data_IF_228581010757
#
_entry.id   IF_228581010757
#
_cell.length_a   1.000
_cell.length_b   1.000
_cell.length_c   1.000
_cell.angle_alpha   90.00
_cell.angle_beta   90.00
_cell.angle_gamma   90.00
#
_symmetry.space_group_name_H-M   'P 1'
#
loop_
_entity.id
_entity.type
_entity.pdbx_description
1 polymer ?
#
# COMPACT_ATOMS: atom_id res chain seq x y z
N UNK A 1 70.34 -32.88 24.31
CA UNK A 1 69.58 -33.51 23.82
C UNK A 1 68.13 -33.85 24.58
N UNK A 2 67.93 -32.43 25.62
CA UNK A 2 66.23 -33.00 26.31
C UNK A 2 65.86 -31.52 26.82
N UNK A 3 66.92 -30.37 25.93
CA UNK A 3 65.76 -29.01 26.63
C UNK A 3 64.83 -27.85 25.49
N UNK A 4 65.11 -28.43 23.89
CA UNK A 4 64.78 -28.09 23.06
C UNK A 4 63.39 -28.63 22.64
N UNK A 5 62.73 -29.86 23.16
CA UNK A 5 61.55 -30.76 22.61
C UNK A 5 60.66 -29.94 23.67
N UNK A 6 60.55 -29.23 24.78
CA UNK A 6 59.65 -28.47 25.69
C UNK A 6 59.55 -26.81 25.36
N UNK A 7 60.66 -26.44 24.34
CA UNK A 7 60.50 -24.96 24.02
C UNK A 7 59.17 -25.10 22.80
N UNK A 8 58.70 -26.04 22.04
CA UNK A 8 58.48 -26.47 21.02
C UNK A 8 57.09 -26.43 21.10
N UNK A 9 56.47 -26.72 22.33
CA UNK A 9 55.10 -27.75 22.75
C UNK A 9 54.41 -26.46 23.91
N UNK A 10 55.12 -25.74 23.79
CA UNK A 10 53.99 -24.40 24.57
C UNK A 10 54.46 -23.24 23.21
N UNK A 11 54.46 -23.02 22.37
CA UNK A 11 54.17 -22.05 21.26
C UNK A 11 52.92 -22.69 20.59
N UNK A 12 52.77 -23.92 20.46
CA UNK A 12 51.61 -24.11 19.58
C UNK A 12 50.28 -24.39 20.61
N UNK A 13 50.16 -23.74 21.99
CA UNK A 13 49.00 -23.77 22.71
C UNK A 13 48.52 -22.43 22.83
N UNK A 14 49.40 -21.13 22.20
CA UNK A 14 49.07 -20.14 22.78
C UNK A 14 48.00 -19.16 21.21
N UNK A 15 48.19 -20.19 20.60
CA UNK A 15 47.71 -19.44 19.05
C UNK A 15 46.32 -20.21 19.02
N UNK A 16 45.63 -21.16 19.59
CA UNK A 16 44.21 -21.87 19.47
C UNK A 16 43.00 -21.46 20.61
N UNK A 17 43.41 -19.51 20.97
CA UNK A 17 42.24 -18.86 21.33
C UNK A 17 41.74 -17.66 21.57
N UNK A 18 42.28 -17.19 19.65
CA UNK A 18 41.31 -15.96 19.59
C UNK A 18 40.62 -16.00 18.46
N UNK A 19 39.84 -17.07 18.48
CA UNK A 19 37.98 -17.44 17.62
C UNK A 19 37.47 -16.60 18.35
N UNK A 20 37.30 -15.57 19.77
CA UNK A 20 36.25 -14.95 19.82
C UNK A 20 35.46 -14.28 18.37
N UNK A 21 34.54 -14.93 18.48
CA UNK A 21 33.53 -14.50 17.60
C UNK A 21 33.52 -13.04 17.76
N UNK A 22 33.44 -12.40 16.37
CA UNK A 22 33.19 -10.84 16.47
C UNK A 22 31.52 -11.11 16.64
N UNK A 23 31.39 -10.79 17.62
CA UNK A 23 29.60 -10.53 17.81
C UNK A 23 29.21 -9.21 16.96
N UNK A 24 28.97 -9.05 15.75
CA UNK A 24 28.44 -8.10 15.24
C UNK A 24 27.67 -6.91 16.07
N UNK A 25 28.61 -6.21 16.77
CA UNK A 25 28.31 -4.77 17.65
C UNK A 25 26.65 -4.64 17.36
N UNK A 26 25.66 -4.29 18.11
CA UNK A 26 24.25 -4.14 18.04
C UNK A 26 24.32 -2.23 17.61
N UNK A 27 23.65 -2.65 16.65
CA UNK A 27 23.52 -0.50 16.53
C UNK A 27 21.99 -0.25 16.61
N UNK A 28 21.36 0.35 17.39
CA UNK A 28 20.13 0.87 17.06
C UNK A 28 20.03 2.20 17.17
N UNK A 29 19.44 2.97 16.20
CA UNK A 29 18.75 4.28 16.17
C UNK A 29 17.73 4.66 17.23
N UNK A 30 16.87 5.60 17.31
CA UNK A 30 15.61 6.03 18.43
C UNK A 30 14.72 4.73 17.74
N UNK A 31 13.79 4.33 18.82
CA UNK A 31 12.72 3.29 18.44
C UNK A 31 13.24 1.98 18.37
N UNK A 32 14.52 1.61 18.80
CA UNK A 32 14.75 0.36 18.53
C UNK A 32 15.75 0.05 20.02
N UNK A 33 15.82 -1.21 20.71
CA UNK A 33 16.50 -1.50 21.47
C UNK A 33 16.31 -3.16 21.42
N UNK A 34 17.56 -3.63 22.39
CA UNK A 34 17.26 -5.15 22.84
C UNK A 34 16.00 -5.99 23.07
N UNK A 35 14.98 -5.29 23.34
CA UNK A 35 13.98 -5.49 23.61
C UNK A 35 12.83 -5.33 22.89
N UNK A 36 12.32 -4.13 22.45
CA UNK A 36 11.72 -3.65 21.56
C UNK A 36 12.10 -2.90 19.86
N UNK A 37 11.05 -2.20 19.53
CA UNK A 37 10.98 -2.07 18.00
C UNK A 37 9.89 -1.23 17.76
N UNK A 38 9.73 0.25 17.86
CA UNK A 38 8.89 0.91 17.98
C UNK A 38 8.49 1.59 16.52
N UNK A 39 7.41 1.31 16.55
CA UNK A 39 6.71 1.55 14.62
C UNK A 39 5.62 2.29 14.99
N UNK A 40 5.78 3.81 13.99
CA UNK A 40 4.86 4.86 13.77
C UNK A 40 3.86 4.32 12.75
N UNK A 41 2.43 4.92 12.73
CA UNK A 41 1.69 4.49 11.57
C UNK A 41 0.77 6.11 11.73
N UNK A 42 0.27 6.66 11.01
CA UNK A 42 -0.71 7.93 10.49
C UNK A 42 -1.51 7.28 9.49
N UNK A 43 -2.83 7.33 10.04
CA UNK A 43 -3.87 6.38 9.39
C UNK A 43 -5.24 7.41 9.66
N UNK A 44 -6.34 7.27 8.67
CA UNK A 44 -8.06 7.65 8.61
C UNK A 44 -8.41 6.63 9.55
N UNK A 45 -8.25 7.11 10.52
CA UNK A 45 -9.55 6.01 11.58
C UNK A 45 -10.59 7.04 11.58
N UNK A 46 -10.80 8.24 11.29
CA UNK A 46 -12.16 9.28 11.25
C UNK A 46 -12.03 9.80 10.28
N UNK A 47 -13.12 10.51 9.75
CA UNK A 47 -13.28 11.25 8.51
C UNK A 47 -13.64 10.88 7.62
N UNK A 48 -13.92 11.69 6.39
CA UNK A 48 -14.89 11.20 5.01
C UNK A 48 -13.75 9.91 4.40
N UNK A 49 -12.39 9.72 4.94
CA UNK A 49 -11.92 8.73 4.62
C UNK A 49 -11.37 7.31 5.47
N UNK A 50 -12.47 7.36 6.17
CA UNK A 50 -12.20 6.50 7.56
C UNK A 50 -12.33 5.38 7.07
N UNK A 51 -12.61 4.41 5.67
CA UNK A 51 -12.80 3.18 5.60
C UNK A 51 -11.44 2.86 5.46
N UNK A 52 -10.76 3.59 5.49
CA UNK A 52 -9.36 3.60 5.18
C UNK A 52 -8.58 2.63 6.41
N UNK A 53 -8.79 3.45 7.56
CA UNK A 53 -8.58 2.85 8.89
C UNK A 53 -8.50 1.52 9.25
N UNK A 54 -9.88 0.69 8.61
CA UNK A 54 -9.33 -0.94 8.60
C UNK A 54 -7.55 -1.48 8.45
N UNK A 55 -7.27 -0.55 7.30
CA UNK A 55 -5.75 -0.96 6.84
C UNK A 55 -4.81 -0.89 8.50
N UNK A 56 -4.69 0.11 8.99
CA UNK A 56 -3.99 0.28 10.08
C UNK A 56 -4.35 -0.65 11.88
N UNK A 57 -5.59 -1.13 11.34
CA UNK A 57 -5.96 -2.26 12.71
C UNK A 57 -5.42 -2.93 11.73
N UNK A 58 -5.89 -3.64 11.13
CA UNK A 58 -5.08 -4.86 10.61
C UNK A 58 -3.58 -5.18 10.44
N UNK A 59 -2.60 -3.87 10.26
CA UNK A 59 -1.32 -3.89 10.72
C UNK A 59 -1.25 -4.33 11.99
N UNK A 60 -1.95 -3.86 13.22
CA UNK A 60 -1.48 -4.04 14.38
C UNK A 60 -2.02 -5.13 14.55
N UNK A 61 -3.19 -5.77 14.57
CA UNK A 61 -3.51 -7.59 14.61
C UNK A 61 -2.27 -8.42 13.92
N UNK A 62 -1.56 -7.47 12.74
CA UNK A 62 -0.30 -8.65 12.63
C UNK A 62 0.50 -8.46 13.42
N UNK A 63 0.82 -7.48 14.06
CA UNK A 63 1.92 -6.87 14.52
C UNK A 63 1.73 -8.20 16.13
N UNK A 64 0.79 -8.32 16.72
CA UNK A 64 0.03 -8.73 17.96
C UNK A 64 0.15 -10.09 17.56
N UNK A 65 -0.09 -10.44 16.29
CA UNK A 65 0.50 -12.20 16.24
C UNK A 65 2.14 -12.46 15.80
N UNK A 66 2.91 -11.01 15.46
CA UNK A 66 4.46 -11.18 15.75
C UNK A 66 4.86 -11.09 16.74
N UNK A 67 4.47 -10.51 17.73
CA UNK A 67 4.71 -10.57 19.06
C UNK A 67 4.19 -11.53 19.86
N UNK A 68 3.11 -12.22 19.99
CA UNK A 68 3.02 -13.98 20.33
C UNK A 68 4.03 -14.80 19.67
N UNK A 69 4.28 -14.84 18.45
CA UNK A 69 5.43 -15.30 18.47
C UNK A 69 6.68 -15.50 18.94
N UNK A 70 6.73 -14.50 19.09
CA UNK A 70 8.28 -14.01 20.26
C UNK A 70 8.80 -12.98 19.75
N UNK A 71 8.41 -11.66 19.00
CA UNK A 71 8.75 -10.66 18.00
C UNK A 71 9.25 -10.87 17.55
N UNK A 72 10.90 -9.91 16.77
CA UNK A 72 11.48 -10.09 15.48
C UNK A 72 12.66 -9.88 16.45
N UNK A 73 13.76 -10.97 15.76
CA UNK A 73 14.85 -11.34 16.46
C UNK A 73 14.74 -11.49 17.99
N UNK A 74 13.57 -11.59 18.65
CA UNK A 74 13.42 -11.41 20.42
C UNK A 74 12.92 -10.24 21.13
N UNK A 75 12.57 -9.14 20.14
CA UNK A 75 12.13 -7.85 20.57
C UNK A 75 10.67 -8.06 19.65
N UNK A 76 9.86 -7.22 20.82
CA UNK A 76 8.79 -6.55 20.57
C UNK A 76 8.81 -5.73 19.49
N UNK A 77 7.44 -5.49 18.84
CA UNK A 77 6.80 -3.86 18.08
C UNK A 77 6.15 -3.58 19.05
N UNK A 78 5.98 -2.29 19.25
CA UNK A 78 5.35 -1.51 19.78
C UNK A 78 4.82 -0.64 18.80
N UNK A 79 3.45 -0.34 18.66
CA UNK A 79 3.13 0.00 16.91
C UNK A 79 1.90 1.24 17.92
N UNK A 80 2.48 2.62 17.23
CA UNK A 80 1.71 3.91 17.71
C UNK A 80 1.12 4.11 16.83
N UNK A 81 -0.15 3.97 16.58
CA UNK A 81 -1.12 4.44 15.65
C UNK A 81 -1.68 5.82 15.88
N UNK A 82 -1.80 6.94 14.72
CA UNK A 82 -2.18 8.02 14.93
C UNK A 82 -3.41 8.41 14.30
N UNK A 83 -4.66 9.02 14.27
CA UNK A 83 -5.41 9.64 13.52
C UNK A 83 -5.09 10.61 13.14
N UNK A 84 -5.21 11.22 11.86
CA UNK A 84 -4.86 12.24 11.29
C UNK A 84 -6.50 12.81 10.60
N UNK A 85 -7.70 12.01 10.39
CA UNK A 85 -8.85 11.93 9.43
C UNK A 85 -8.37 12.46 8.00
N UNK A 86 -8.07 11.82 7.54
CA UNK A 86 -7.07 12.48 6.25
C UNK A 86 -6.95 14.10 6.27
N UNK A 87 -6.40 14.50 6.96
CA UNK A 87 -5.85 15.60 6.78
C UNK A 87 -4.69 16.08 6.83
N UNK A 88 -4.09 16.79 6.22
CA UNK A 88 -2.57 16.84 5.78
C UNK A 88 -2.00 17.90 6.92
N UNK A 89 -2.83 18.78 7.43
CA UNK A 89 -2.30 19.62 8.64
C UNK A 89 -1.95 18.68 10.10
N UNK A 90 -2.94 17.45 10.20
CA UNK A 90 -2.98 17.04 10.73
C UNK A 90 -1.78 15.91 10.86
N UNK A 91 -2.03 15.29 9.69
CA UNK A 91 -0.46 14.47 9.69
C UNK A 91 0.78 15.49 10.09
N UNK A 92 0.91 16.18 9.47
CA UNK A 92 2.59 17.13 10.09
C UNK A 92 2.62 17.13 11.39
N UNK A 93 1.37 17.48 12.68
CA UNK A 93 1.49 17.08 14.08
C UNK A 93 1.47 15.88 14.26
N UNK A 94 0.93 14.90 13.64
CA UNK A 94 1.19 13.80 14.31
C UNK A 94 2.64 12.61 13.85
N UNK A 95 2.57 13.24 12.35
CA UNK A 95 4.68 12.93 12.45
C UNK A 95 5.59 13.42 12.90
N UNK A 96 5.25 14.73 13.49
CA UNK A 96 6.08 15.72 14.71
C UNK A 96 5.81 14.74 16.31
N UNK A 97 4.65 14.26 16.43
CA UNK A 97 4.75 13.54 17.85
C UNK A 97 4.96 12.23 17.79
N UNK A 98 5.50 11.66 16.42
CA UNK A 98 5.68 10.12 16.40
C UNK A 98 7.15 10.29 16.56
N UNK A 99 7.76 11.13 15.84
CA UNK A 99 9.12 11.33 15.88
C UNK A 99 10.00 11.91 17.00
N UNK A 100 9.57 12.71 17.89
CA UNK A 100 10.11 13.80 18.47
C UNK A 100 9.77 13.28 19.88
N UNK A 101 8.48 12.91 20.05
CA UNK A 101 7.88 12.83 21.30
C UNK A 101 7.84 11.01 21.50
N UNK A 102 7.40 10.20 20.43
CA UNK A 102 7.35 8.64 20.70
C UNK A 102 8.66 7.70 19.93
N UNK A 103 9.43 8.91 19.57
CA UNK A 103 10.75 8.54 18.82
C UNK A 103 10.40 7.38 18.60
N UNK A 104 10.05 7.00 17.74
CA UNK A 104 9.36 5.55 16.80
C UNK A 104 10.84 5.95 15.51
N UNK A 105 11.65 4.43 15.50
CA UNK A 105 12.05 3.62 14.71
C UNK A 105 11.89 4.26 12.94
N UNK A 106 11.03 4.25 12.83
CA UNK A 106 9.98 4.07 11.66
C UNK A 106 8.66 4.62 10.99
N UNK A 107 7.85 5.75 10.70
CA UNK A 107 6.75 6.15 9.89
C UNK A 107 6.13 4.66 9.37
N UNK A 108 5.82 4.46 9.46
CA UNK A 108 5.30 2.76 8.57
C UNK A 108 3.96 3.32 8.01
N UNK A 109 4.01 2.82 6.71
CA UNK A 109 2.44 2.84 6.14
C UNK A 109 1.49 3.65 6.14
N UNK A 110 2.02 5.61 6.10
CA UNK A 110 0.86 6.42 6.66
C UNK A 110 0.10 6.51 5.11
N UNK A 111 -1.00 6.77 5.62
CA UNK A 111 -2.11 6.57 4.26
C UNK A 111 -2.80 8.24 3.70
N UNK A 112 -2.92 8.08 2.28
CA UNK A 112 -3.17 9.01 1.32
C UNK A 112 -2.12 9.84 1.18
N UNK A 113 -2.08 10.50 0.05
CA UNK A 113 -1.26 11.16 -0.89
C UNK A 113 -1.26 12.87 -0.47
N UNK A 114 -2.36 13.17 -0.08
CA UNK A 114 -2.27 14.56 0.33
C UNK A 114 -1.04 14.70 1.54
N UNK A 115 -1.30 13.84 2.82
CA UNK A 115 -1.45 13.44 4.31
C UNK A 115 0.53 13.12 4.41
N UNK A 116 0.74 11.84 2.92
CA UNK A 116 2.19 11.73 2.66
C UNK A 116 2.98 13.27 2.14
N UNK A 117 2.31 13.56 1.32
CA UNK A 117 3.07 14.83 0.72
C UNK A 117 3.56 15.50 1.37
N UNK A 118 2.41 16.12 2.83
CA UNK A 118 2.45 17.25 3.88
C UNK A 118 3.90 16.70 5.01
N UNK A 119 3.94 15.84 5.25
CA UNK A 119 5.24 14.63 5.82
C UNK A 119 6.90 14.61 5.13
N UNK A 120 6.52 14.48 4.04
CA UNK A 120 7.86 13.65 3.75
C UNK A 120 8.98 14.73 3.55
N UNK A 121 9.02 16.07 3.35
CA UNK A 121 10.29 17.00 3.53
C UNK A 121 10.79 16.74 4.74
N UNK A 122 9.40 16.76 5.95
CA UNK A 122 10.02 16.83 7.08
C UNK A 122 10.42 15.55 7.52
N UNK A 123 10.17 14.47 7.23
CA UNK A 123 10.66 13.60 7.43
C UNK A 123 12.18 12.85 7.10
N UNK A 124 12.32 13.42 5.20
CA UNK A 124 13.64 13.30 4.94
C UNK A 124 14.59 14.07 5.93
N UNK A 125 13.91 15.30 6.26
CA UNK A 125 15.03 16.01 6.71
C UNK A 125 15.39 15.55 7.93
N UNK A 126 14.70 14.74 8.87
CA UNK A 126 14.79 13.86 10.14
C UNK A 126 15.60 12.62 9.97
N UNK A 127 15.70 12.31 8.54
CA UNK A 127 16.39 11.00 8.14
C UNK A 127 15.44 9.96 8.73
N UNK A 128 13.73 9.90 9.06
CA UNK A 128 13.26 8.97 9.13
C UNK A 128 12.35 8.12 8.32
N UNK A 129 12.60 6.91 8.15
CA UNK A 129 11.71 6.27 7.32
C UNK A 129 10.44 6.56 7.17
N UNK A 130 9.83 7.22 5.98
CA UNK A 130 8.44 6.95 5.37
C UNK A 130 8.37 6.10 5.07
N UNK A 131 8.23 4.70 5.21
CA UNK A 131 8.32 3.28 4.41
C UNK A 131 7.13 2.74 4.23
N UNK A 132 6.79 2.20 2.78
CA UNK A 132 5.71 1.33 2.27
C UNK A 132 4.20 2.35 2.75
N UNK A 133 4.71 3.86 2.12
CA UNK A 133 3.17 4.79 1.85
C UNK A 133 2.05 3.85 1.38
N UNK A 134 1.19 4.39 2.15
CA UNK A 134 -0.12 3.95 1.95
C UNK A 134 -0.57 4.48 0.83
N UNK A 135 0.10 4.36 -0.57
CA UNK A 135 -0.19 5.60 -1.78
C UNK A 135 0.20 5.15 -2.83
N UNK A 136 -0.61 4.88 -4.09
CA UNK A 136 0.43 4.65 -5.24
C UNK A 136 0.62 5.96 -6.22
N UNK A 137 0.65 7.48 -5.73
CA UNK A 137 1.32 8.63 -6.73
C UNK A 137 2.70 8.07 -6.65
N UNK A 138 2.91 8.72 -8.29
CA UNK A 138 4.49 8.38 -8.54
C UNK A 138 5.25 8.85 -7.92
N UNK A 139 5.61 9.73 -7.66
CA UNK A 139 6.29 10.46 -6.89
C UNK A 139 7.26 9.47 -5.52
N UNK A 140 6.96 8.91 -4.92
CA UNK A 140 7.36 8.12 -4.24
C UNK A 140 8.44 6.80 -4.40
N UNK A 141 8.29 6.77 -5.88
CA UNK A 141 9.71 5.79 -6.82
C UNK A 141 10.86 6.85 -6.98
N UNK A 142 11.25 7.95 -5.98
CA UNK A 142 12.55 8.73 -6.13
C UNK A 142 13.36 8.81 -5.14
N UNK A 143 14.10 7.68 -4.86
CA UNK A 143 15.04 7.34 -4.02
C UNK A 143 16.28 8.53 -4.01
N UNK A 144 16.56 9.33 -5.03
CA UNK A 144 17.01 10.20 -5.65
C UNK A 144 17.28 11.52 -4.69
N UNK A 145 15.70 11.95 -4.46
CA UNK A 145 15.16 12.95 -3.94
C UNK A 145 15.13 12.91 -2.63
N UNK A 146 14.55 12.13 -2.44
CA UNK A 146 14.05 11.68 -1.06
C UNK A 146 13.99 10.19 -1.02
N UNK A 147 15.53 10.01 -0.18
CA UNK A 147 15.57 8.94 -0.06
C UNK A 147 15.44 8.08 1.12
N UNK A 148 14.41 8.32 2.01
CA UNK A 148 13.39 8.48 2.85
C UNK A 148 12.38 8.24 3.13
N UNK A 149 11.72 7.93 1.73
CA UNK A 149 10.63 7.71 1.45
C UNK A 149 10.38 6.31 0.29
N UNK A 150 9.65 5.71 0.65
CA UNK A 150 9.48 4.27 -0.28
C UNK A 150 7.70 3.97 -0.69
N UNK A 151 6.87 3.92 -1.91
CA UNK A 151 5.93 3.39 -2.00
C UNK A 151 5.72 1.76 -1.05
N UNK A 152 4.84 1.54 -1.82
CA UNK A 152 4.27 -0.11 -1.53
C UNK A 152 3.43 -0.81 -2.43
N UNK A 153 2.12 0.23 -2.97
CA UNK A 153 1.30 -0.19 -4.01
C UNK A 153 1.86 0.26 -5.01
N UNK A 154 1.29 -0.22 -6.25
CA UNK A 154 1.23 0.13 -7.65
C UNK A 154 1.02 1.53 -7.86
N UNK A 155 2.09 2.25 -9.08
CA UNK A 155 1.95 3.47 -9.40
C UNK A 155 0.78 3.97 -9.90
N UNK A 156 0.15 4.67 -9.46
CA UNK A 156 -1.65 5.61 -10.22
C UNK A 156 -1.35 5.59 -11.53
N UNK A 157 0.03 6.45 -11.94
CA UNK A 157 0.02 6.43 -13.69
C UNK A 157 -0.21 4.99 -14.46
N UNK A 158 0.69 4.08 -13.60
CA UNK A 158 0.90 2.59 -14.40
C UNK A 158 -0.92 2.03 -14.38
N UNK A 159 -1.42 2.30 -13.10
CA UNK A 159 -2.45 1.93 -13.57
C UNK A 159 -3.57 2.69 -14.45
N UNK A 160 -3.32 4.13 -14.33
CA UNK A 160 -4.16 4.60 -15.35
C UNK A 160 -3.98 4.19 -17.07
N UNK A 161 -2.71 4.31 -16.97
CA UNK A 161 -2.47 3.30 -18.07
C UNK A 161 -3.49 1.91 -18.43
N UNK A 162 -3.08 1.31 -17.93
CA UNK A 162 -4.19 0.05 -18.01
C UNK A 162 -5.21 0.33 -18.50
N UNK A 163 -5.84 1.13 -18.08
CA UNK A 163 -7.02 1.66 -18.25
C UNK A 163 -7.47 2.04 -19.45
N UNK A 164 -6.59 2.89 -19.20
CA UNK A 164 -6.28 3.78 -21.19
C UNK A 164 -5.76 2.56 -22.31
N UNK A 165 -4.94 1.73 -22.28
CA UNK A 165 -4.98 0.58 -22.88
C UNK A 165 -6.07 -0.15 -23.23
N UNK A 166 -6.83 -0.97 -22.80
CA UNK A 166 -8.09 -1.31 -22.63
C UNK A 166 -9.00 -1.22 -23.09
N UNK A 167 -9.28 0.53 -22.82
CA UNK A 167 -10.35 1.25 -24.06
C UNK A 167 -10.12 1.23 -25.17
N UNK A 168 -8.26 1.71 -25.33
CA UNK A 168 -7.95 1.80 -26.99
C UNK A 168 -8.21 0.29 -27.13
N UNK A 169 -8.26 -0.59 -26.89
CA UNK A 169 -8.19 -2.26 -27.25
C UNK A 169 -9.76 -2.61 -27.92
N UNK A 170 -10.51 -2.00 -26.70
CA UNK A 170 -11.95 -2.66 -27.18
C UNK A 170 -12.78 -1.53 -27.19
N UNK A 171 -12.90 0.05 -26.95
CA UNK A 171 -13.81 0.45 -27.45
C UNK A 171 -12.89 1.95 -27.81
N UNK A 172 -11.95 1.88 -29.06
CA UNK A 172 -11.67 3.21 -29.58
C UNK A 172 -11.78 4.25 -29.97
N UNK A 173 -13.85 4.40 -29.50
CA UNK A 173 -14.07 5.76 -30.13
C UNK A 173 -15.07 6.02 -28.81
N UNK A 174 -14.13 5.26 -27.65
CA UNK A 174 -15.24 5.61 -26.61
C UNK A 174 -14.99 7.12 -26.84
N UNK A 175 -16.49 8.08 -25.68
CA UNK A 175 -16.87 9.33 -24.93
C UNK A 175 -16.55 8.97 -23.36
N UNK A 176 -15.73 9.58 -23.00
CA UNK A 176 -14.81 9.35 -21.48
C UNK A 176 -15.52 10.46 -20.82
N UNK A 177 -15.83 10.09 -19.53
CA UNK A 177 -16.10 10.99 -18.16
C UNK A 177 -15.28 10.75 -17.15
N UNK A 178 -14.16 11.17 -16.69
CA UNK A 178 -13.78 11.43 -15.56
C UNK A 178 -14.26 12.08 -14.55
N UNK A 179 -14.10 11.32 -13.14
CA UNK A 179 -14.31 12.15 -11.42
C UNK A 179 -13.02 11.90 -11.14
N UNK A 180 -12.68 12.83 -10.44
CA UNK A 180 -11.31 12.74 -10.05
C UNK A 180 -10.99 13.90 -8.01
N UNK A 181 -10.41 13.00 -7.30
CA UNK A 181 -9.99 13.63 -6.44
C UNK A 181 -9.30 15.03 -6.43
N UNK A 182 -9.68 16.52 -6.47
CA UNK A 182 -8.88 17.91 -6.65
C UNK A 182 -7.63 17.67 -5.67
N UNK A 183 -6.53 16.48 -6.02
CA UNK A 183 -5.24 16.66 -5.27
C UNK A 183 -4.17 15.81 -6.15
N UNK A 184 -3.06 15.71 -5.87
CA UNK A 184 -2.30 14.82 -6.59
C UNK A 184 -2.28 13.73 -6.35
N UNK A 185 -2.99 12.87 -6.18
CA UNK A 185 -4.13 11.68 -5.90
C UNK A 185 -4.77 11.56 -7.14
N UNK A 186 -5.84 12.05 -7.36
CA UNK A 186 -6.96 12.25 -8.43
C UNK A 186 -5.41 12.47 -9.73
N UNK A 187 -5.02 13.72 -9.98
CA UNK A 187 -4.21 14.28 -10.64
C UNK A 187 -2.90 13.38 -11.23
N UNK A 188 -2.91 12.42 -10.23
CA UNK A 188 -1.12 11.50 -11.05
C UNK A 188 -1.98 10.45 -12.09
N UNK A 189 -3.22 10.18 -10.86
CA UNK A 189 -4.03 8.76 -11.73
C UNK A 189 -4.31 9.41 -13.31
N UNK A 190 -4.97 10.58 -13.30
CA UNK A 190 -5.71 11.44 -14.46
C UNK A 190 -4.19 11.67 -15.67
N UNK A 191 -3.15 11.90 -15.06
CA UNK A 191 -2.25 11.88 -15.80
C UNK A 191 -1.51 10.50 -16.59
N UNK A 192 -1.21 9.53 -15.59
CA UNK A 192 -1.10 8.44 -16.48
C UNK A 192 -2.10 7.85 -17.08
N UNK A 193 -3.52 8.35 -16.80
CA UNK A 193 -4.63 7.96 -17.99
C UNK A 193 -4.79 8.62 -19.32
N UNK A 194 -4.28 9.28 -19.26
CA UNK A 194 -4.28 11.00 -20.53
C UNK A 194 -2.50 10.25 -21.43
N UNK A 195 -1.76 10.26 -20.51
CA UNK A 195 -0.56 9.58 -21.20
C UNK A 195 -0.94 8.03 -21.92
N UNK A 196 -1.74 7.66 -21.23
CA UNK A 196 -1.93 6.11 -21.66
C UNK A 196 -2.48 6.34 -23.16
N UNK A 197 -3.98 7.02 -23.07
CA UNK A 197 -4.71 7.46 -24.42
C UNK A 197 -3.90 8.07 -25.31
N UNK A 198 -2.54 8.64 -25.08
CA UNK A 198 -1.55 9.36 -26.12
C UNK A 198 -2.72 10.89 -26.63
N UNK A 199 -2.35 11.06 -27.56
CA UNK A 199 -3.03 11.91 -29.02
C UNK A 199 -4.34 11.92 -28.66
N UNK A 200 -5.14 11.04 -28.30
CA UNK A 200 -6.42 10.95 -28.71
C UNK A 200 -6.94 10.93 -27.11
N UNK A 201 -6.52 11.83 -26.17
CA UNK A 201 -6.81 11.79 -24.84
C UNK A 201 -7.49 13.29 -25.02
N UNK A 202 -7.22 14.31 -25.95
CA UNK A 202 -8.32 15.46 -26.06
C UNK A 202 -9.84 15.31 -26.79
N UNK A 203 -9.49 14.47 -27.64
CA UNK A 203 -11.04 13.89 -28.23
C UNK A 203 -11.81 12.99 -27.30
N UNK A 204 -11.18 12.07 -26.88
CA UNK A 204 -11.77 11.33 -25.99
C UNK A 204 -12.48 11.41 -24.78
N UNK A 205 -11.94 12.57 -24.03
CA UNK A 205 -11.78 12.55 -22.66
C UNK A 205 -12.97 13.66 -23.14
N UNK A 206 -14.43 13.99 -22.81
CA UNK A 206 -15.31 14.44 -23.22
C UNK A 206 -15.78 15.61 -21.97
N UNK A 207 -15.61 15.05 -21.10
CA UNK A 207 -15.80 15.77 -19.44
C UNK A 207 -15.03 15.66 -18.60
N UNK A 208 -14.82 16.26 -17.60
CA UNK A 208 -13.93 16.53 -16.32
C UNK A 208 -14.61 17.06 -15.28
N UNK A 209 -14.93 16.44 -14.40
CA UNK A 209 -15.07 17.14 -12.88
C UNK A 209 -14.40 16.81 -11.34
N UNK A 210 -14.29 17.51 -10.71
CA UNK A 210 -13.55 17.28 -9.55
C UNK A 210 -14.07 17.32 -8.03
N UNK A 211 -13.64 17.02 -7.25
CA UNK A 211 -14.32 16.78 -5.74
C UNK A 211 -13.50 16.86 -5.07
N UNK A 212 -13.67 17.22 -3.66
CA UNK A 212 -13.00 17.46 -2.57
C UNK A 212 -13.20 16.66 -2.04
N UNK A 213 -12.05 16.04 -1.04
CA UNK A 213 -12.66 15.03 0.27
C UNK A 213 -13.87 15.44 0.92
N UNK A 214 -13.87 17.09 1.47
CA UNK A 214 -14.16 17.77 2.59
C UNK A 214 -15.85 17.64 1.78
N UNK A 215 -16.59 17.44 -0.09
CA UNK A 215 -17.72 17.54 0.33
C UNK A 215 -18.49 16.77 1.05
N UNK A 216 -19.51 17.21 0.94
CA UNK A 216 -20.75 16.21 1.55
C UNK A 216 -21.29 15.04 0.75
N UNK A 217 -21.08 15.26 -1.06
CA UNK A 217 -21.76 14.66 -2.21
C UNK A 217 -21.12 15.11 -3.40
N UNK A 218 -21.36 14.29 -4.20
CA UNK A 218 -21.02 14.15 -5.74
C UNK A 218 -22.24 14.01 -6.69
N UNK A 219 -23.04 14.63 -6.23
CA UNK A 219 -24.58 14.38 -7.16
C UNK A 219 -24.43 15.46 -8.30
N UNK A 220 -24.19 16.33 -7.90
CA UNK A 220 -23.84 17.46 -9.59
C UNK A 220 -22.52 16.88 -10.47
N UNK A 221 -21.70 16.46 -10.05
CA UNK A 221 -20.57 16.03 -10.55
C UNK A 221 -21.31 15.15 -11.34
N UNK A 222 -22.05 13.96 -10.96
CA UNK A 222 -22.31 12.81 -11.68
C UNK A 222 -23.37 13.50 -12.98
N UNK A 223 -24.13 13.87 -12.26
CA UNK A 223 -25.19 14.52 -13.46
C UNK A 223 -24.46 15.39 -15.19
N UNK A 224 -23.55 16.37 -14.40
CA UNK A 224 -22.46 16.87 -15.61
C UNK A 224 -22.23 15.77 -16.31
N UNK A 225 -21.31 14.87 -15.83
CA UNK A 225 -20.76 13.88 -16.35
C UNK A 225 -22.08 12.75 -17.15
N UNK A 226 -23.05 12.50 -16.33
CA UNK A 226 -23.88 11.64 -17.68
C UNK A 226 -24.51 12.58 -18.87
N UNK A 227 -24.51 13.89 -18.66
CA UNK A 227 -24.59 14.91 -19.54
C UNK A 227 -23.70 15.24 -20.56
N UNK A 228 -22.73 14.90 -20.50
CA UNK A 228 -21.59 14.69 -21.66
C UNK A 228 -21.98 14.07 -22.60
N UNK A 229 -23.23 13.15 -22.36
CA UNK A 229 -22.78 11.88 -23.42
C UNK A 229 -21.62 11.13 -23.30
N UNK A 230 -21.11 10.79 -22.09
CA UNK A 230 -19.82 9.65 -22.03
C UNK A 230 -20.17 8.15 -22.05
N UNK A 231 -19.59 7.49 -22.73
CA UNK A 231 -20.16 6.28 -22.70
C UNK A 231 -19.32 5.07 -22.11
N UNK A 232 -17.99 5.77 -21.49
CA UNK A 232 -17.10 5.16 -20.58
C UNK A 232 -16.92 5.94 -19.43
N UNK A 233 -17.04 5.71 -18.27
CA UNK A 233 -16.61 6.57 -17.19
C UNK A 233 -15.16 5.96 -16.34
N UNK A 234 -14.45 7.05 -15.90
CA UNK A 234 -13.24 6.49 -15.01
C UNK A 234 -13.63 7.19 -13.64
N UNK A 235 -13.57 6.58 -12.85
CA UNK A 235 -13.94 6.83 -11.62
C UNK A 235 -12.76 6.89 -10.42
N UNK A 236 -12.10 8.19 -10.12
CA UNK A 236 -11.49 8.33 -9.41
C UNK A 236 -11.37 8.79 -8.14
N UNK A 237 -12.02 8.05 -7.30
CA UNK A 237 -12.33 8.65 -6.22
C UNK A 237 -11.83 7.63 -4.96
N UNK A 238 -11.83 8.07 -3.73
CA UNK A 238 -12.06 7.52 -2.71
C UNK A 238 -13.16 6.84 -2.36
N UNK A 239 -12.99 5.61 -0.91
CA UNK A 239 -14.46 4.79 -0.74
C UNK A 239 -15.54 5.32 -0.39
N UNK A 240 -15.85 6.64 0.05
CA UNK A 240 -17.07 7.04 0.26
C UNK A 240 -17.59 7.50 -0.70
N UNK A 241 -16.72 8.49 -2.10
CA UNK A 241 -17.10 8.74 -3.22
C UNK A 241 -17.59 8.05 -4.38
N UNK A 242 -16.97 6.66 -4.12
CA UNK A 242 -16.35 5.55 -5.12
C UNK A 242 -18.17 5.26 -4.68
N UNK A 243 -18.45 4.69 -3.28
CA UNK A 243 -19.99 3.97 -3.35
C UNK A 243 -21.01 5.15 -4.20
N UNK A 244 -20.78 6.54 -3.37
CA UNK A 244 -21.74 7.77 -4.17
C UNK A 244 -21.88 7.82 -5.49
N UNK A 245 -20.79 7.39 -6.32
CA UNK A 245 -20.62 7.76 -7.61
C UNK A 245 -21.57 6.12 -8.11
N UNK A 246 -21.29 5.17 -7.76
CA UNK A 246 -21.47 3.77 -8.27
C UNK A 246 -22.97 3.83 -8.24
N UNK A 247 -24.05 4.22 -6.87
CA UNK A 247 -25.02 4.31 -6.58
C UNK A 247 -25.61 5.41 -7.19
N UNK A 248 -25.18 6.43 -7.48
CA UNK A 248 -25.45 7.69 -8.64
C UNK A 248 -25.86 7.38 -10.15
N UNK A 249 -24.55 6.82 -10.44
CA UNK A 249 -24.85 6.57 -11.98
C UNK A 249 -25.79 5.16 -12.26
N UNK A 250 -26.60 4.08 -11.31
CA UNK A 250 -27.44 3.50 -11.28
C UNK A 250 -28.77 4.46 -10.96
N UNK A 251 -28.67 5.17 -9.83
CA UNK A 251 -29.86 6.25 -9.50
C UNK A 251 -30.49 7.28 -10.98
N UNK A 252 -29.90 7.40 -11.62
CA UNK A 252 -29.53 8.02 -13.10
C UNK A 252 -29.66 7.58 -14.17
N UNK A 253 -29.64 6.34 -14.10
CA UNK A 253 -29.55 5.59 -15.05
C UNK A 253 -28.73 5.46 -16.27
N UNK A 254 -27.26 6.07 -15.46
CA UNK A 254 -26.14 5.87 -16.35
C UNK A 254 -25.20 4.76 -16.39
N UNK A 255 -25.11 4.12 -17.51
CA UNK A 255 -24.09 2.81 -17.81
C UNK A 255 -23.23 2.86 -19.37
N UNK A 256 -21.87 3.58 -18.41
CA UNK A 256 -20.89 3.84 -18.98
C UNK A 256 -19.93 2.68 -18.50
N UNK A 257 -19.04 1.95 -19.59
CA UNK A 257 -18.35 0.92 -18.90
C UNK A 257 -17.47 1.85 -18.22
N UNK A 258 -17.65 1.19 -17.35
CA UNK A 258 -16.93 1.99 -15.83
C UNK A 258 -15.49 1.67 -14.82
N UNK A 259 -14.65 2.01 -14.99
CA UNK A 259 -13.81 2.10 -14.46
C UNK A 259 -13.05 2.58 -12.93
N UNK A 260 -13.24 1.59 -12.00
CA UNK A 260 -13.03 1.99 -10.70
C UNK A 260 -11.45 2.36 -10.45
N UNK A 261 -10.89 2.69 -10.21
CA UNK A 261 -9.48 2.86 -9.14
C UNK A 261 -9.17 1.78 -7.94
N UNK A 262 -8.25 0.87 -7.72
CA UNK A 262 -8.29 0.46 -7.27
C UNK A 262 -8.05 0.37 -6.14
N UNK A 263 -8.05 1.68 -5.26
CA UNK A 263 -7.91 1.79 -3.97
C UNK A 263 -9.05 2.20 -3.79
N UNK A 264 -10.15 1.97 -4.35
CA UNK A 264 -11.69 1.76 -3.58
C UNK A 264 -12.06 0.42 -4.46
N UNK A 265 -11.60 -0.46 -5.09
CA UNK A 265 -12.28 -1.41 -5.52
C UNK A 265 -12.81 -2.50 -4.15
N UNK A 266 -12.68 -2.30 -2.50
CA UNK A 266 -12.98 -3.54 -1.74
C UNK A 266 -14.52 -3.81 -1.97
N UNK A 267 -14.90 -5.24 -1.82
CA UNK A 267 -15.93 -5.88 -2.01
C UNK A 267 -17.04 -5.39 -0.66
N UNK A 268 -16.30 -5.28 0.71
CA UNK A 268 -16.45 -5.64 1.94
C UNK A 268 -16.86 -3.66 2.20
N UNK A 269 -15.79 -2.98 1.83
CA UNK A 269 -15.94 -1.67 2.44
C UNK A 269 -16.49 -0.42 1.11
N UNK A 270 -16.82 -0.68 0.32
CA UNK A 270 -16.67 0.03 -0.91
C UNK A 270 -18.24 -0.51 -2.07
N UNK A 271 -18.19 -1.82 -2.60
CA UNK A 271 -18.90 -2.41 -3.68
C UNK A 271 -20.49 -2.85 -2.85
N UNK A 272 -20.34 -2.93 -1.55
CA UNK A 272 -21.19 -3.16 -0.48
C UNK A 272 -22.34 -2.25 0.09
N UNK A 273 -21.77 -1.41 0.59
CA UNK A 273 -22.63 0.04 0.19
C UNK A 273 -22.75 0.96 -0.62
N UNK A 274 -22.29 0.51 -2.10
CA UNK A 274 -22.77 1.13 -2.91
C UNK A 274 -23.86 0.51 -3.43
N UNK A 275 -23.98 -0.60 -3.27
CA UNK A 275 -25.13 -1.66 -3.60
C UNK A 275 -24.60 -2.96 -4.50
N UNK A 276 -24.42 -4.12 -4.67
CA UNK A 276 -23.56 -5.12 -5.32
C UNK A 276 -24.38 -5.00 -6.62
N UNK A 277 -25.09 -5.24 -6.92
CA UNK A 277 -26.42 -4.85 -8.35
C UNK A 277 -25.69 -3.70 -8.93
N UNK A 278 -25.91 -2.71 -8.10
CA UNK A 278 -25.35 -1.42 -8.93
C UNK A 278 -23.74 -1.01 -9.42
N UNK A 279 -23.28 -2.43 -8.52
CA UNK A 279 -21.48 -2.46 -9.20
C UNK A 279 -21.23 -3.50 -10.20
N UNK A 280 -22.43 -4.68 -10.59
CA UNK A 280 -22.08 -5.17 -11.88
C UNK A 280 -21.48 -4.64 -12.69
N UNK A 281 -20.24 -5.19 -13.40
CA UNK A 281 -19.45 -4.78 -14.58
C UNK A 281 -18.06 -3.87 -14.63
N UNK A 282 -18.09 -3.73 -13.15
CA UNK A 282 -17.56 -2.48 -12.74
C UNK A 282 -15.81 -2.80 -13.27
N UNK A 283 -15.17 -2.35 -13.14
CA UNK A 283 -13.61 -3.07 -14.14
C UNK A 283 -12.49 -2.08 -12.96
N UNK A 284 -11.33 -2.75 -12.56
CA UNK A 284 -10.72 -2.22 -11.65
C UNK A 284 -9.36 -3.07 -12.21
N UNK A 285 -8.10 -2.55 -11.83
CA UNK A 285 -7.20 -3.09 -12.19
C UNK A 285 -6.31 -3.72 -10.89
N UNK A 286 -6.36 -5.05 -10.37
CA UNK A 286 -5.83 -5.49 -8.84
C UNK A 286 -4.66 -5.77 -8.61
N UNK A 287 -4.15 -6.18 -7.80
CA UNK A 287 -2.65 -6.70 -7.54
C UNK A 287 -2.92 -7.53 -6.15
N UNK A 288 -4.19 -7.59 -5.77
CA UNK A 288 -3.86 -8.15 -4.40
C UNK A 288 -5.54 -9.16 -4.47
N UNK A 289 -5.15 -10.40 -4.49
CA UNK A 289 -6.10 -11.70 -4.09
C UNK A 289 -7.36 -10.96 -2.99
N UNK A 290 -8.38 -10.66 -3.88
CA UNK A 290 -9.62 -10.69 -3.62
C UNK A 290 -10.70 -11.87 -2.53
N UNK A 291 -10.94 -11.29 -1.14
CA UNK A 291 -10.81 -11.83 -0.14
C UNK A 291 -12.83 -13.14 -0.44
N UNK A 292 -13.39 -12.25 -1.35
CA UNK A 292 -14.68 -12.80 -1.87
C UNK A 292 -14.88 -13.64 -2.89
N UNK A 293 -13.60 -13.57 -4.03
CA UNK A 293 -13.31 -14.68 -4.67
C UNK A 293 -12.90 -16.21 -4.59
N UNK A 294 -13.93 -17.16 -5.09
CA UNK A 294 -13.93 -18.70 -4.68
C UNK A 294 -12.64 -19.35 -5.34
N UNK A 295 -12.11 -18.75 -6.34
CA UNK A 295 -10.88 -18.84 -6.33
C UNK A 295 -9.79 -19.44 -5.21
N UNK A 296 -9.56 -18.24 -4.60
CA UNK A 296 -8.79 -18.83 -3.29
C UNK A 296 -9.48 -18.96 -1.87
N UNK A 297 -10.22 -20.50 -2.23
CA UNK A 297 -10.89 -21.05 -1.20
C UNK A 297 -10.18 -22.31 -0.73
N UNK A 298 -9.34 -22.49 -1.60
CA UNK A 298 -8.39 -23.76 -1.54
C UNK A 298 -6.98 -23.19 -1.47
N UNK A 299 -6.55 -21.78 -1.30
CA UNK A 299 -5.61 -21.40 -1.38
C UNK A 299 -4.87 -21.14 -0.10
N UNK A 300 -3.51 -22.15 0.13
CA UNK A 300 -2.72 -22.07 1.66
C UNK A 300 -2.64 -20.51 2.39
N UNK A 301 -2.03 -19.18 1.06
CA UNK A 301 -2.35 -18.17 1.90
C UNK A 301 -3.24 -16.89 2.32
N UNK A 302 -4.36 -17.43 1.43
CA UNK A 302 -5.75 -16.73 1.99
C UNK A 302 -6.06 -17.87 3.11
N UNK A 303 -6.00 -18.67 2.95
CA UNK A 303 -6.25 -20.02 4.24
C UNK A 303 -5.63 -18.96 5.47
N UNK A 304 -4.62 -19.31 5.48
CA UNK A 304 -3.36 -18.60 6.63
C UNK A 304 -3.66 -17.05 7.26
N UNK A 305 -4.59 -16.22 6.06
CA UNK A 305 -5.05 -15.04 6.21
C UNK A 305 -6.24 -15.19 7.09
N UNK A 306 -7.37 -15.97 6.48
CA UNK A 306 -8.51 -16.13 7.40
C UNK A 306 -8.06 -16.89 8.96
N UNK A 307 -7.24 -17.70 8.60
CA UNK A 307 -7.38 -18.44 10.36
C UNK A 307 -6.32 -16.70 10.75
N UNK A 308 -5.77 -16.80 10.55
CA UNK A 308 -4.78 -15.08 11.54
C UNK A 308 -6.61 -14.04 11.63
N UNK A 309 -7.15 -13.16 10.64
CA UNK A 309 -8.56 -12.82 10.74
C UNK A 309 -9.03 -12.97 12.02
N UNK A 310 -9.25 -14.85 12.38
CA UNK A 310 -10.34 -15.27 13.33
C UNK A 310 -9.13 -15.07 14.24
N UNK A 311 -8.16 -15.31 14.14
CA UNK A 311 -7.48 -15.52 15.78
C UNK A 311 -6.98 -14.52 16.32
N UNK A 312 -6.58 -13.15 15.48
CA UNK A 312 -5.90 -11.60 15.92
C UNK A 312 -6.98 -10.26 15.20
N UNK A 313 -7.99 -10.98 14.66
CA UNK A 313 -8.95 -9.69 14.40
C UNK A 313 -9.81 -10.10 13.74
N UNK A 314 -11.06 -10.63 14.73
CA UNK A 314 -12.08 -11.33 15.01
C UNK A 314 -13.22 -10.64 14.07
N UNK A 315 -13.18 -9.13 14.86
CA UNK A 315 -14.19 -8.44 14.42
C UNK A 315 -13.96 -7.30 13.05
N UNK A 316 -12.89 -8.04 12.49
CA UNK A 316 -12.75 -7.87 10.98
C UNK A 316 -13.23 -8.42 10.03
N UNK A 317 -13.61 -7.49 9.39
CA UNK A 317 -14.56 -8.01 7.91
C UNK A 317 -14.16 -8.97 6.70
N UNK A 318 -14.37 -9.85 6.86
CA UNK A 318 -13.47 -10.95 5.87
C UNK A 318 -13.96 -10.57 4.62
N UNK A 319 -14.90 -9.77 4.01
CA UNK A 319 -15.26 -9.64 2.98
C UNK A 319 -14.02 -7.91 1.98
N UNK A 320 -13.56 -7.87 2.98
CA UNK A 320 -13.22 -6.23 3.44
C UNK A 320 -11.52 -6.54 2.62
N UNK A 321 -11.29 -6.14 0.86
CA UNK A 321 -9.74 -6.38 0.61
C UNK A 321 -9.18 -5.62 1.73
N UNK A 322 -9.13 -4.22 2.36
CA UNK A 322 -8.23 -3.86 3.22
C UNK A 322 -7.57 -4.72 3.99
N UNK A 323 -8.13 -5.76 4.64
CA UNK A 323 -7.37 -6.66 5.42
C UNK A 323 -6.12 -7.29 5.08
N UNK A 324 -6.73 -7.81 3.83
CA UNK A 324 -5.58 -8.36 2.86
C UNK A 324 -4.31 -7.11 2.57
N UNK A 325 -4.95 -6.00 2.18
CA UNK A 325 -3.52 -5.09 1.96
C UNK A 325 -2.88 -5.19 3.78
N UNK A 326 -3.76 -4.79 4.76
CA UNK A 326 -2.65 -4.14 6.26
C UNK A 326 -1.94 -5.87 6.24
N UNK A 327 -2.43 -6.81 5.95
CA UNK A 327 -1.66 -8.02 5.96
C UNK A 327 -0.68 -8.28 5.18
N UNK A 328 -0.42 -8.10 4.25
CA UNK A 328 0.18 -8.08 3.00
C UNK A 328 1.09 -7.24 3.94
N UNK A 329 1.13 -5.48 3.43
CA UNK A 329 2.22 -4.63 3.45
C UNK A 329 2.87 -5.03 5.38
N UNK A 330 2.27 -5.40 6.31
CA UNK A 330 2.93 -5.41 7.26
C UNK A 330 3.85 -6.51 7.64
N UNK A 331 4.07 -7.79 6.44
CA UNK A 331 4.46 -8.85 6.11
C UNK A 331 5.71 -7.73 5.68
N UNK A 332 5.77 -7.33 4.68
CA UNK A 332 7.30 -7.16 4.01
C UNK A 332 7.69 -6.14 4.83
N UNK A 333 7.65 -5.15 6.14
CA UNK A 333 7.81 -4.19 6.85
C UNK A 333 8.93 -5.44 7.87
N UNK A 334 7.99 -6.44 8.32
CA UNK A 334 8.64 -7.54 9.33
C UNK A 334 9.86 -8.42 8.47
N UNK A 335 9.50 -8.31 7.58
CA UNK A 335 10.72 -9.39 6.49
C UNK A 335 11.84 -8.19 6.58
N UNK A 336 11.54 -6.94 6.24
CA UNK A 336 12.81 -5.94 5.74
C UNK A 336 13.40 -5.96 7.32
N UNK A 337 12.56 -5.63 8.17
CA UNK A 337 13.40 -5.74 10.09
C UNK A 337 13.83 -7.05 10.29
N UNK A 338 13.58 -8.10 10.02
CA UNK A 338 13.74 -9.46 10.34
C UNK A 338 15.18 -9.48 9.70
N UNK A 339 15.80 -8.89 8.25
CA UNK A 339 16.92 -8.87 7.51
C UNK A 339 17.86 -7.91 8.29
N UNK A 340 17.32 -6.53 8.91
CA UNK A 340 18.06 -5.94 9.73
C UNK A 340 18.79 -6.07 10.79
N UNK A 341 18.91 -7.78 11.40
CA UNK A 341 19.26 -8.37 12.41
C UNK A 341 19.21 -7.46 13.69
N UNK A 342 20.71 -7.34 14.44
CA UNK A 342 21.10 -6.51 15.20
C UNK A 342 21.32 -5.09 14.73
N UNK A 343 21.62 -5.14 13.56
CA UNK A 343 21.72 -3.29 13.48
C UNK A 343 20.55 -3.08 12.94
N UNK A 344 19.44 -2.30 13.83
CA UNK A 344 18.43 -1.84 14.28
C UNK A 344 18.51 -0.17 13.84
N UNK A 345 19.37 -0.13 12.95
CA UNK A 345 20.04 1.97 12.08
C UNK A 345 18.38 2.34 10.99
N UNK A 346 18.14 3.57 11.12
CA UNK A 346 16.90 4.11 10.45
C UNK A 346 17.73 3.76 9.24
N UNK A 347 19.01 3.92 8.75
CA UNK A 347 19.78 3.75 7.30
C UNK A 347 19.87 2.60 7.04
N UNK A 348 20.06 0.97 7.32
CA UNK A 348 19.88 -0.21 7.53
C UNK A 348 18.31 -0.67 7.47
N UNK A 349 17.42 -0.23 7.89
CA UNK A 349 15.88 -0.16 7.50
C UNK A 349 15.89 0.25 5.75
N UNK A 350 16.00 1.16 5.79
CA UNK A 350 15.83 1.60 4.06
C UNK A 350 16.97 0.82 3.50
N UNK A 351 18.38 0.32 3.75
CA UNK A 351 18.91 -0.54 3.24
C UNK A 351 18.43 -1.65 2.47
N UNK A 352 17.28 -2.47 3.71
CA UNK A 352 16.85 -3.78 3.56
C UNK A 352 15.62 -3.77 3.47
N UNK A 353 14.60 -2.79 3.26
CA UNK A 353 13.63 -2.27 2.29
C UNK A 353 14.08 -2.23 0.94
N UNK A 354 14.82 -1.52 0.40
CA UNK A 354 15.49 -1.46 -0.92
C UNK A 354 16.07 -2.82 -1.50
N UNK A 355 15.78 -3.69 -0.43
CA UNK A 355 16.84 -4.96 -1.25
C UNK A 355 16.02 -6.16 -0.89
N UNK A 356 14.20 -6.11 -1.02
CA UNK A 356 13.48 -7.08 -1.27
C UNK A 356 13.27 -7.66 -2.08
N UNK A 357 12.87 -9.55 -2.42
CA UNK A 357 12.13 -9.96 -3.20
C UNK A 357 11.56 -10.85 -2.40
N UNK A 358 10.32 -10.85 -2.93
CA UNK A 358 9.15 -11.64 -2.00
C UNK A 358 8.19 -11.98 -2.72
N UNK A 359 7.38 -13.17 -2.62
CA UNK A 359 6.53 -13.90 -3.30
C UNK A 359 5.59 -13.45 -1.50
N UNK A 360 4.34 -12.51 -1.75
CA UNK A 360 3.23 -12.82 -0.31
C UNK A 360 2.20 -13.21 -0.79
N UNK A 361 1.12 -14.13 0.23
CA UNK A 361 0.65 -14.91 0.18
C UNK A 361 -0.52 -14.10 -0.21
N UNK A 362 -1.34 -12.98 -0.19
CA UNK A 362 -2.10 -11.71 -0.27
C UNK A 362 -2.07 -11.15 -1.73
N UNK A 363 -0.75 -11.78 -2.54
CA UNK A 363 -0.67 -10.97 -3.68
C UNK A 363 -1.10 -11.47 -4.76
N UNK A 364 -1.71 -11.40 -5.75
CA UNK A 364 -2.45 -11.82 -7.05
C UNK A 364 -0.95 -13.03 -7.42
N UNK A 365 -1.20 -14.42 -8.62
CA UNK A 365 0.01 -15.04 -9.13
C UNK A 365 0.73 -14.25 -10.21
N UNK A 366 2.33 -13.76 -10.09
CA UNK A 366 2.97 -13.18 -11.04
C UNK A 366 3.00 -11.98 -10.27
N UNK A 367 2.50 -11.60 -9.24
CA UNK A 367 2.58 -9.85 -8.86
C UNK A 367 3.83 -11.02 -7.48
N UNK A 368 4.74 -9.90 -7.07
CA UNK A 368 5.70 -10.08 -6.38
C UNK A 368 5.95 -8.38 -5.32
N UNK A 369 6.93 -8.40 -4.47
CA UNK A 369 7.28 -7.56 -3.70
C UNK A 369 8.92 -6.90 -4.23
N UNK A 370 9.66 -6.29 -5.17
CA UNK A 370 10.92 -6.30 -5.55
C UNK A 370 11.24 -5.16 -5.47
N UNK A 371 12.18 -4.37 -4.51
CA UNK A 371 12.91 -3.16 -5.29
C UNK A 371 14.55 -3.39 -4.63
N UNK A 372 14.68 -2.20 -5.17
CA UNK A 372 16.69 -2.07 -5.48
C UNK A 372 16.60 -0.63 -4.95
N UNK A 373 17.84 -0.76 -4.70
CA UNK A 373 18.75 1.04 -4.60
C UNK A 373 18.40 1.96 -5.07
N UNK A 374 17.64 1.95 -6.56
CA UNK A 374 17.21 2.35 -7.58
C UNK A 374 16.31 2.70 -8.28
N UNK A 375 15.08 1.96 -7.05
CA UNK A 375 14.12 1.09 -7.53
C UNK A 375 12.97 1.14 -6.20
N UNK A 376 12.60 2.35 -5.81
CA UNK A 376 11.50 2.17 -4.71
C UNK A 376 9.84 1.84 -5.26
N UNK A 377 9.71 1.47 -6.32
CA UNK A 377 8.21 0.80 -6.64
C UNK A 377 8.33 -0.45 -6.54
N UNK A 378 8.01 -1.34 -5.18
CA UNK A 378 7.66 -2.68 -4.39
C UNK A 378 7.19 -3.42 -5.56
N UNK A 379 5.87 -3.21 -5.75
CA UNK A 379 4.74 -3.56 -6.58
C UNK A 379 4.48 -2.38 -7.74
N UNK A 380 4.48 -3.64 -8.90
CA UNK A 380 4.17 -2.66 -10.56
C UNK A 380 3.95 -3.18 -11.35
N UNK A 381 2.90 -4.65 -10.67
CA UNK A 381 2.10 -5.19 -11.53
C UNK A 381 1.31 -5.59 -11.49
N UNK A 382 -0.01 -5.32 -11.99
CA UNK A 382 -1.61 -5.68 -12.00
C UNK A 382 -2.16 -6.17 -13.08
N UNK A 383 -3.64 -6.88 -12.69
CA UNK A 383 -4.42 -7.61 -13.79
C UNK A 383 -5.58 -6.89 -13.68
N UNK A 384 -6.55 -7.22 -14.72
CA UNK A 384 -7.83 -6.34 -15.15
C UNK A 384 -8.75 -7.21 -14.40
N UNK A 385 -9.67 -6.86 -13.36
CA UNK A 385 -10.84 -7.72 -13.24
C UNK A 385 -12.17 -6.93 -13.26
N UNK A 386 -13.18 -7.80 -13.62
CA UNK A 386 -14.66 -7.20 -13.81
C UNK A 386 -15.38 -8.06 -12.24
N UNK A 387 -16.23 -6.83 -11.80
CA UNK A 387 -17.49 -7.30 -10.75
C UNK A 387 -18.93 -7.97 -11.20
N UNK A 388 -18.61 -9.36 -11.22
CA UNK A 388 -19.68 -10.14 -11.69
C UNK A 388 -21.08 -9.77 -10.45
N UNK A 389 -20.81 -8.96 -9.68
CA UNK A 389 -21.90 -9.07 -8.79
C UNK A 389 -21.93 -9.92 -7.15
N UNK A 390 -20.70 -10.54 -7.16
CA UNK A 390 -19.96 -10.81 -6.11
C UNK A 390 -18.71 -11.39 -5.90
N UNK A 391 -17.88 -11.09 -6.55
CA UNK A 391 -16.64 -11.25 -6.94
C UNK A 391 -16.22 -10.71 -7.84
N UNK A 392 -15.06 -10.40 -7.86
CA UNK A 392 -13.79 -9.60 -9.11
C UNK A 392 -13.19 -10.48 -9.89
N UNK A 393 -13.60 -10.77 -10.63
CA UNK A 393 -13.26 -12.08 -11.66
C UNK A 393 -11.79 -11.63 -12.67
N UNK A 394 -11.18 -11.98 -12.59
CA UNK A 394 -9.65 -11.61 -13.33
C UNK A 394 -9.76 -12.10 -14.63
N UNK A 395 -9.17 -11.01 -15.37
CA UNK A 395 -9.39 -11.35 -17.18
C UNK A 395 -8.18 -10.92 -17.71
N UNK A 396 -7.68 -11.13 -18.94
CA UNK A 396 -6.82 -10.52 -19.78
C UNK A 396 -5.01 -10.89 -18.80
N UNK A 397 -4.27 -10.18 -19.32
CA UNK A 397 -2.80 -10.81 -19.34
C UNK A 397 -2.63 -9.79 -17.73
N UNK A 398 -1.32 -9.92 -17.01
CA UNK A 398 -0.51 -9.35 -15.90
C UNK A 398 -0.18 -8.24 -16.42
N UNK A 399 -0.19 -7.14 -16.46
CA UNK A 399 0.57 -6.00 -16.81
C UNK A 399 1.72 -5.33 -15.71
N UNK A 400 2.61 -4.60 -16.30
CA UNK A 400 3.78 -3.78 -15.11
C UNK A 400 4.94 -4.71 -15.83
N UNK A 401 5.90 -4.43 -14.84
CA UNK A 401 7.02 -4.88 -15.60
C UNK A 401 7.37 -5.98 -14.74
#
# INVERSE_FOLDING_TARGET
MKSEALRRTLAAVALATFCAGASAQKQYDPGANDKEIKIGAIHPYSGPASAYGTIGKAIGAYFAKINAEGGINGRKITYVALDDGYNPAKAVEMARKLVEEEEVLVVFNPLGTPSNTAIQKYLNQKKVPQLFVATGATKWGNPKDFPWTMGWQPPYQAEGRIYAQHILDNKPDARIAVLYQNDDYGKDYLKGFEDGLGDKAKSMIVARASYEVTDPTIDSQMVTLKSSGADAFFNITTPKFAAQAIKKAAEIGWKPVHYLNNVSGSVGAVLTPAGLDNSVGLLTAGYLKDPTDPEWANDPGMNGWREWMKKYYADGNLIDGFNVYGYSVAMTLVQALKQCGDNLTRANVMKQAASLDLELPGLLPGVNVKTGADDFFPIERGQLSRFDGKTWVRFGKVYGR
#
